data_IF_454926988841
#
_entry.id   IF_454926988841
#
_cell.length_a   1.000
_cell.length_b   1.000
_cell.length_c   1.000
_cell.angle_alpha   90.00
_cell.angle_beta   90.00
_cell.angle_gamma   90.00
#
_symmetry.space_group_name_H-M   'P 1'
#
loop_
_entity.id
_entity.type
_entity.pdbx_description
1 polymer ?
#
# COMPACT_ATOMS: atom_id res chain seq x y z
N UNK A 1 -31.93 -14.46 -18.29
CA UNK A 1 -30.68 -14.63 -17.19
C UNK A 1 -32.00 -14.14 -16.35
N UNK A 2 -32.28 -14.56 -15.23
CA UNK A 2 -33.62 -14.14 -14.30
C UNK A 2 -32.57 -12.74 -13.22
N UNK A 3 -32.91 -12.12 -12.95
CA UNK A 3 -32.75 -10.71 -12.18
C UNK A 3 -31.96 -11.12 -10.85
N UNK A 4 -32.15 -12.13 -10.13
CA UNK A 4 -31.98 -13.23 -9.44
C UNK A 4 -30.59 -13.46 -9.38
N UNK A 5 -30.16 -14.14 -10.67
CA UNK A 5 -28.76 -14.37 -10.97
C UNK A 5 -27.75 -13.67 -11.07
N UNK A 6 -28.27 -12.49 -11.98
CA UNK A 6 -27.43 -11.28 -12.19
C UNK A 6 -27.61 -10.71 -10.33
N UNK A 7 -27.73 -10.68 -10.02
CA UNK A 7 -27.90 -9.94 -8.11
C UNK A 7 -26.69 -10.95 -7.16
N UNK A 8 -27.13 -12.10 -7.67
CA UNK A 8 -25.63 -13.08 -7.23
C UNK A 8 -24.48 -12.69 -7.64
N UNK A 9 -24.41 -13.17 -8.62
CA UNK A 9 -22.96 -12.45 -9.37
C UNK A 9 -22.28 -11.64 -9.06
N UNK A 10 -22.94 -10.28 -8.90
CA UNK A 10 -22.58 -9.05 -8.62
C UNK A 10 -22.36 -8.75 -7.09
N UNK A 11 -22.90 -9.61 -6.20
CA UNK A 11 -22.70 -9.94 -4.50
C UNK A 11 -21.43 -10.55 -4.95
N UNK A 12 -21.06 -11.64 -5.65
CA UNK A 12 -19.90 -12.22 -5.45
C UNK A 12 -18.56 -11.70 -6.09
N UNK A 13 -19.07 -10.75 -7.08
CA UNK A 13 -17.84 -10.35 -7.77
C UNK A 13 -17.34 -8.69 -6.56
N UNK A 14 -17.81 -7.79 -6.04
CA UNK A 14 -18.12 -7.31 -5.41
C UNK A 14 -17.59 -7.79 -3.83
N UNK A 15 -17.64 -9.01 -3.24
CA UNK A 15 -17.01 -9.55 -2.26
C UNK A 15 -15.97 -10.49 -2.60
N UNK A 16 -15.55 -10.87 -3.74
CA UNK A 16 -14.17 -10.75 -4.11
C UNK A 16 -13.60 -9.80 -3.91
N UNK A 17 -13.81 -8.73 -4.62
CA UNK A 17 -13.01 -7.15 -4.85
C UNK A 17 -12.43 -7.00 -3.05
N UNK A 18 -13.57 -6.38 -2.45
CA UNK A 18 -13.28 -6.27 -1.34
C UNK A 18 -12.11 -7.40 -0.49
N UNK A 19 -12.51 -8.59 -0.57
CA UNK A 19 -11.68 -9.30 0.01
C UNK A 19 -9.97 -9.06 -0.46
N UNK A 20 -9.64 -8.68 -1.58
CA UNK A 20 -8.79 -8.58 -2.24
C UNK A 20 -7.90 -6.50 -1.69
N UNK A 21 -9.42 -5.89 -1.52
CA UNK A 21 -8.78 -4.50 -1.12
C UNK A 21 -8.01 -4.93 0.64
N UNK A 22 -8.99 -6.01 1.53
CA UNK A 22 -8.64 -5.82 2.53
C UNK A 22 -7.46 -6.52 2.54
N UNK A 23 -6.86 -7.50 1.80
CA UNK A 23 -5.40 -8.10 1.92
C UNK A 23 -4.55 -7.21 1.20
N UNK A 24 -4.93 -6.12 0.49
CA UNK A 24 -4.10 -5.32 0.23
C UNK A 24 -3.23 -4.58 1.58
N UNK A 25 -4.61 -3.72 2.42
CA UNK A 25 -4.18 -2.95 3.16
C UNK A 25 -3.55 -3.58 4.47
N UNK A 26 -3.89 -4.98 4.60
CA UNK A 26 -3.45 -5.81 5.38
C UNK A 26 -1.62 -6.25 5.17
N UNK A 27 -1.50 -6.23 3.95
CA UNK A 27 0.01 -6.89 3.67
C UNK A 27 0.82 -5.01 4.20
N UNK A 28 -0.08 -4.13 3.51
CA UNK A 28 1.00 -2.18 3.81
C UNK A 28 0.86 -2.58 5.29
N UNK A 29 0.26 -3.20 6.26
CA UNK A 29 0.51 -2.85 7.74
C UNK A 29 1.16 -4.00 7.94
N UNK A 30 1.09 -4.48 7.48
CA UNK A 30 2.22 -5.84 7.75
C UNK A 30 4.13 -5.49 7.65
N UNK A 31 4.29 -5.10 6.42
CA UNK A 31 5.26 -4.14 5.87
C UNK A 31 5.66 -2.87 6.97
N UNK A 32 4.75 -2.17 7.37
CA UNK A 32 5.14 -1.27 8.77
C UNK A 32 5.87 -1.71 9.60
N UNK A 33 5.02 -2.84 10.31
CA UNK A 33 5.15 -3.59 11.37
C UNK A 33 6.78 -4.06 11.46
N UNK A 34 6.71 -4.84 10.47
CA UNK A 34 8.41 -5.40 9.77
C UNK A 34 9.64 -4.12 10.06
N UNK A 35 8.75 -3.13 8.78
CA UNK A 35 10.09 -2.23 9.14
C UNK A 35 10.78 -1.90 10.07
N UNK A 36 9.58 -1.51 11.32
CA UNK A 36 10.10 -1.37 12.89
C UNK A 36 10.97 -2.19 13.52
N UNK A 37 10.24 -3.33 13.59
CA UNK A 37 11.51 -4.83 13.70
C UNK A 37 12.98 -4.95 13.50
N UNK A 38 12.68 -4.43 11.93
CA UNK A 38 14.26 -4.51 11.30
C UNK A 38 14.96 -2.79 11.64
N UNK A 39 14.40 -2.26 11.62
CA UNK A 39 15.36 -1.17 12.32
C UNK A 39 15.67 -1.08 13.64
N UNK A 40 14.91 -1.38 14.34
CA UNK A 40 15.25 -1.68 15.97
C UNK A 40 16.14 -2.75 15.80
N UNK A 41 15.96 -3.60 15.42
CA UNK A 41 16.89 -4.97 15.39
C UNK A 41 18.49 -4.21 15.02
N UNK A 42 17.84 -3.48 14.12
CA UNK A 42 19.40 -3.23 13.09
C UNK A 42 20.35 -1.73 13.97
N UNK A 43 19.57 -1.44 14.70
CA UNK A 43 20.28 -0.44 15.83
C UNK A 43 20.64 -1.23 16.97
N UNK A 44 19.98 -2.21 17.85
CA UNK A 44 20.33 -3.18 19.03
C UNK A 44 21.52 -3.74 18.81
N UNK A 45 21.57 -4.27 17.70
CA UNK A 45 22.86 -4.94 17.26
C UNK A 45 24.04 -4.78 17.09
N UNK A 46 24.42 -2.66 16.80
CA UNK A 46 25.27 -2.15 17.18
C UNK A 46 26.23 -2.73 15.87
N UNK A 47 25.79 -2.56 14.70
CA UNK A 47 26.58 -2.93 13.70
C UNK A 47 27.66 -1.93 13.79
N UNK A 48 28.64 -2.21 12.75
CA UNK A 48 29.52 -1.28 12.65
C UNK A 48 29.36 0.15 11.74
N UNK A 49 28.06 -0.80 10.78
CA UNK A 49 27.48 0.12 9.49
C UNK A 49 25.74 0.29 9.50
N UNK A 50 25.71 1.17 10.64
CA UNK A 50 24.44 1.67 10.81
C UNK A 50 23.54 1.85 9.61
N UNK A 51 24.14 2.32 8.88
CA UNK A 51 23.67 2.82 7.56
C UNK A 51 22.88 1.60 6.87
N UNK A 52 23.46 0.10 7.34
CA UNK A 52 22.41 -1.24 6.33
C UNK A 52 21.21 -0.61 7.01
N UNK A 53 20.59 0.32 8.03
CA UNK A 53 19.00 -0.06 8.82
C UNK A 53 18.92 0.41 7.25
N UNK A 54 18.88 1.51 6.43
CA UNK A 54 18.39 2.30 5.70
C UNK A 54 17.93 1.22 3.87
N UNK A 55 18.78 0.31 4.30
CA UNK A 55 18.34 -0.33 3.20
C UNK A 55 16.67 -1.51 3.30
N UNK A 56 16.70 -2.11 4.55
CA UNK A 56 15.16 -2.78 4.62
C UNK A 56 14.13 -1.38 5.15
N UNK A 57 14.69 -0.37 5.62
CA UNK A 57 13.85 0.96 5.30
C UNK A 57 13.52 1.50 4.18
N UNK A 58 14.01 1.66 3.42
CA UNK A 58 13.80 2.38 1.45
C UNK A 58 13.01 0.99 0.92
N UNK A 59 13.15 -0.47 0.94
CA UNK A 59 12.77 -1.47 0.54
C UNK A 59 11.41 -1.51 0.84
N UNK A 60 11.38 -1.46 1.90
CA UNK A 60 9.88 -1.62 2.27
C UNK A 60 9.04 -0.04 2.68
N UNK A 61 9.58 1.10 2.13
CA UNK A 61 8.60 2.03 1.71
C UNK A 61 8.14 1.85 0.18
N UNK A 62 8.88 1.48 -0.42
CA UNK A 62 8.21 1.71 -1.96
C UNK A 62 7.79 0.23 -1.58
N UNK A 63 7.60 -1.28 -1.23
CA UNK A 63 6.96 -1.83 -1.36
C UNK A 63 5.72 -1.85 -0.35
N UNK A 64 5.33 -1.14 0.73
CA UNK A 64 4.12 -0.67 1.54
C UNK A 64 3.25 0.25 0.27
N UNK A 65 3.98 1.59 -0.59
CA UNK A 65 3.79 2.19 -1.66
C UNK A 65 3.10 1.14 -2.59
N UNK A 66 4.01 0.52 -2.60
CA UNK A 66 3.04 -0.63 -4.19
C UNK A 66 1.49 -1.16 -3.53
N UNK A 67 1.71 -1.56 -2.46
CA UNK A 67 0.35 -2.19 -1.85
C UNK A 67 -0.81 -1.41 -1.67
N UNK A 68 -0.79 -0.10 -1.33
CA UNK A 68 -1.38 1.23 -1.25
C UNK A 68 -1.95 1.34 -2.08
N UNK A 69 -1.02 1.76 -3.59
CA UNK A 69 -1.44 1.79 -5.04
C UNK A 69 -2.68 1.10 -5.22
N UNK A 70 -1.93 -0.65 -5.29
CA UNK A 70 -2.53 -1.99 -5.29
C UNK A 70 -4.42 -1.19 -4.78
N UNK A 71 -4.40 -1.44 -3.41
CA UNK A 71 -6.06 -1.09 -2.72
C UNK A 71 -6.75 0.16 -3.73
N UNK A 72 -5.85 1.38 -3.60
CA UNK A 72 -6.39 2.36 -4.54
C UNK A 72 -6.92 1.39 -5.76
N UNK A 73 -6.56 1.07 -6.79
CA UNK A 73 -6.84 0.83 -7.74
C UNK A 73 -8.18 -0.38 -7.77
N UNK A 74 -7.81 -0.85 -6.79
CA UNK A 74 -9.23 -2.12 -6.41
C UNK A 74 -10.11 -1.26 -5.94
N UNK A 75 -10.01 -0.76 -4.97
CA UNK A 75 -11.42 0.85 -4.75
C UNK A 75 -11.88 1.62 -6.01
N UNK A 76 -11.00 2.19 -7.04
CA UNK A 76 -11.44 2.45 -8.09
C UNK A 76 -12.17 1.37 -8.68
N UNK A 77 -11.85 0.35 -8.61
CA UNK A 77 -12.80 -0.52 -9.88
C UNK A 77 -14.18 -0.90 -9.08
N UNK A 78 -14.42 -1.47 -7.51
CA UNK A 78 -15.53 -1.62 -6.80
C UNK A 78 -16.00 -0.25 -7.01
N UNK A 79 -15.77 0.87 -6.89
CA UNK A 79 -16.83 2.59 -7.01
C UNK A 79 -17.28 2.52 -8.32
N UNK A 80 -16.46 1.99 -9.54
CA UNK A 80 -17.53 2.09 -10.62
C UNK A 80 -18.53 0.95 -10.99
N UNK A 81 -17.66 -0.51 -10.32
CA UNK A 81 -19.28 -1.56 -10.37
C UNK A 81 -20.49 -1.55 -9.42
N UNK A 82 -20.23 -0.24 -8.34
CA UNK A 82 -21.31 -0.25 -7.60
C UNK A 82 -22.47 1.29 -8.33
N UNK A 83 -21.55 2.10 -9.08
CA UNK A 83 -21.84 3.12 -9.81
C UNK A 83 -22.41 2.85 -10.83
N UNK A 84 -22.00 2.19 -11.75
CA UNK A 84 -22.43 1.71 -13.18
C UNK A 84 -23.72 0.55 -13.46
N UNK A 85 -23.54 -0.28 -12.72
CA UNK A 85 -24.54 -1.16 -11.99
C UNK A 85 -25.99 -1.00 -11.60
N UNK A 86 -26.02 -0.20 -10.12
CA UNK A 86 -26.97 0.50 -9.40
C UNK A 86 -27.97 1.12 -10.70
N UNK A 87 -27.04 2.11 -11.86
CA UNK A 87 -27.79 2.73 -12.66
C UNK A 87 -28.09 2.88 -13.65
N UNK A 88 -27.19 1.75 -14.57
CA UNK A 88 -27.45 1.44 -15.76
C UNK A 88 -27.53 -0.10 -16.15
N UNK A 89 -28.36 -0.54 -16.98
CA UNK A 89 -28.41 -1.69 -17.27
C UNK A 89 -27.86 -2.52 -18.08
N UNK A 90 -26.98 -1.98 -19.13
CA UNK A 90 -26.56 -2.43 -20.65
C UNK A 90 -24.98 -1.73 -20.49
N UNK A 91 -24.22 -2.20 -19.59
CA UNK A 91 -22.44 -2.46 -19.66
C UNK A 91 -22.27 -3.82 -18.92
N UNK A 92 -21.99 -5.19 -19.39
CA UNK A 92 -21.70 -5.81 -19.07
C UNK A 92 -20.30 -6.38 -19.12
N UNK A 93 -19.49 -6.67 -18.25
CA UNK A 93 -18.17 -6.75 -18.22
C UNK A 93 -16.30 -6.47 -18.41
N UNK A 94 -16.48 -4.90 -17.93
CA UNK A 94 -14.64 -4.81 -18.36
C UNK A 94 -14.39 -5.19 -16.67
N UNK A 95 -13.55 -6.19 -16.65
CA UNK A 95 -12.66 -6.60 -15.64
C UNK A 95 -11.21 -5.90 -15.68
N UNK A 96 -10.81 -5.23 -16.70
CA UNK A 96 -9.61 -4.58 -16.29
C UNK A 96 -9.12 -3.50 -15.37
N UNK A 97 -8.70 -2.85 -14.16
CA UNK A 97 -8.36 -2.37 -13.28
C UNK A 97 -7.13 -1.75 -13.84
N UNK A 98 -6.63 -2.19 -15.07
CA UNK A 98 -5.28 -1.40 -15.83
C UNK A 98 -6.12 0.10 -16.54
N UNK A 99 -7.26 -0.31 -16.65
CA UNK A 99 -7.66 1.41 -17.39
C UNK A 99 -7.38 2.45 -16.28
N UNK A 100 -7.43 2.44 -15.08
CA UNK A 100 -7.35 3.53 -13.63
C UNK A 100 -5.79 3.60 -13.50
N UNK A 101 -4.40 3.34 -14.18
CA UNK A 101 -3.75 3.39 -14.05
C UNK A 101 -3.21 4.68 -14.24
N UNK A 102 -3.60 5.43 -14.64
CA UNK A 102 -3.85 6.79 -14.90
C UNK A 102 -3.90 8.01 -14.00
N UNK A 103 -5.50 7.41 -13.36
CA UNK A 103 -6.20 7.83 -12.36
C UNK A 103 -5.36 7.94 -10.95
N UNK A 104 -4.70 6.63 -10.61
CA UNK A 104 -4.23 6.45 -9.36
C UNK A 104 -3.07 6.70 -9.61
N UNK A 105 -2.06 7.47 -8.19
CA UNK A 105 -0.94 8.29 -8.55
C UNK A 105 0.41 6.94 -8.30
N UNK A 106 1.46 7.33 -9.02
CA UNK A 106 2.62 6.50 -9.53
C UNK A 106 2.73 6.28 -7.87
N UNK A 107 3.59 4.48 -7.96
CA UNK A 107 4.41 4.47 -6.72
C UNK A 107 5.06 5.14 -6.11
N UNK A 108 5.85 5.95 -7.12
CA UNK A 108 6.59 7.29 -6.45
C UNK A 108 6.24 8.28 -5.68
N UNK A 109 4.88 9.02 -6.61
CA UNK A 109 4.05 10.09 -5.67
C UNK A 109 3.52 9.34 -4.54
N UNK A 110 2.97 7.96 -4.43
CA UNK A 110 2.33 7.43 -3.06
C UNK A 110 3.72 7.26 -2.30
N UNK A 111 4.49 6.81 -2.54
CA UNK A 111 5.90 7.12 -1.73
C UNK A 111 6.11 8.55 -0.59
N UNK A 112 6.22 9.40 -1.37
CA UNK A 112 5.56 10.73 -0.79
C UNK A 112 4.45 11.34 -0.34
N UNK A 113 3.42 10.54 -0.19
CA UNK A 113 2.23 10.58 0.15
C UNK A 113 1.55 10.95 1.22
N UNK A 114 0.51 11.51 2.04
CA UNK A 114 0.39 11.75 3.40
C UNK A 114 0.68 10.47 4.10
N UNK A 115 0.18 9.55 3.16
CA UNK A 115 -0.33 8.26 4.21
C UNK A 115 1.16 7.38 4.23
N UNK A 116 1.92 7.27 3.99
CA UNK A 116 3.73 6.89 4.03
C UNK A 116 4.31 7.82 4.52
N UNK A 117 4.48 8.47 3.95
CA UNK A 117 5.54 9.98 4.38
C UNK A 117 6.17 10.17 5.97
N UNK A 118 4.99 10.26 7.20
CA UNK A 118 5.06 10.38 7.72
C UNK A 118 5.58 9.39 8.93
N UNK A 119 5.19 8.30 8.30
CA UNK A 119 5.86 6.89 8.96
C UNK A 119 7.05 6.82 8.60
N UNK A 120 7.62 6.53 7.07
CA UNK A 120 8.95 6.37 7.00
C UNK A 120 9.61 7.46 6.63
N UNK A 121 9.18 9.02 6.87
CA UNK A 121 9.95 9.96 7.30
C UNK A 121 10.77 10.24 8.53
N UNK A 122 9.76 9.58 9.27
CA UNK A 122 9.76 10.07 11.04
C UNK A 122 11.40 8.82 11.30
N UNK A 123 11.22 7.71 10.72
CA UNK A 123 12.36 6.83 11.35
C UNK A 123 13.60 6.96 10.98
N UNK A 124 13.27 7.85 9.01
CA UNK A 124 14.82 8.12 8.56
C UNK A 124 14.85 9.71 9.47
N UNK A 125 14.27 10.40 9.97
CA UNK A 125 15.21 11.56 10.91
C UNK A 125 15.86 10.83 11.77
N UNK A 126 14.48 9.79 12.88
CA UNK A 126 15.77 9.01 14.43
C UNK A 126 16.60 8.43 13.45
N UNK A 127 16.79 7.86 12.23
CA UNK A 127 18.28 7.11 12.04
C UNK A 127 19.23 7.80 11.55
N UNK A 128 19.34 9.52 10.92
CA UNK A 128 20.33 10.63 10.45
C UNK A 128 20.30 11.32 11.79
N UNK A 129 19.75 10.96 12.82
CA UNK A 129 19.91 12.04 14.17
C UNK A 129 21.04 10.91 14.93
N UNK A 130 20.79 9.55 14.90
CA UNK A 130 21.36 8.98 15.98
C UNK A 130 22.83 9.02 15.22
N UNK A 131 23.13 8.73 13.56
CA UNK A 131 24.62 8.42 13.09
C UNK A 131 24.90 9.93 13.35
N UNK A 132 24.45 10.90 13.31
CA UNK A 132 25.20 12.36 13.69
C UNK A 132 25.58 12.27 14.79
N UNK A 133 24.99 12.06 15.78
CA UNK A 133 25.44 11.81 17.28
C UNK A 133 26.78 11.01 17.41
N UNK A 134 26.34 9.58 16.87
CA UNK A 134 27.18 8.91 16.87
C UNK A 134 28.73 9.49 15.86
N UNK A 135 28.73 10.00 15.38
CA UNK A 135 29.92 10.52 14.05
C UNK A 135 30.55 11.86 15.19
N UNK A 136 29.81 12.87 15.89
CA UNK A 136 30.00 13.78 16.90
C UNK A 136 30.72 13.53 18.09
N UNK A 137 30.03 12.23 18.58
CA UNK A 137 31.00 11.77 20.05
C UNK A 137 31.75 10.45 20.32
N UNK A 138 31.71 9.52 18.81
CA UNK A 138 32.61 8.66 18.48
C UNK A 138 34.16 9.32 18.34
#
# INVERSE_FOLDING_TARGET
>A
MKIEDRLKILTEEVKNLQGIIKRMASNSLEIKKWTIALVVSALILKFEHKYIAFIPLIAFWILDSYYLRQEKLFRKKYDEIIVTRVFNDNNFFDVNPKRYNKEVDSVFKICFSVSTLPFYGSICIILIFILIYDYFFS
#
